data_IF_666829767701
#
_entry.id   IF_666829767701
#
_cell.length_a   1.000
_cell.length_b   1.000
_cell.length_c   1.000
_cell.angle_alpha   90.00
_cell.angle_beta   90.00
_cell.angle_gamma   90.00
#
_symmetry.space_group_name_H-M   'P 1'
#
loop_
_entity.id
_entity.type
_entity.pdbx_description
1 polymer ?
#
# COMPACT_ATOMS: atom_id res chain seq x y z
N UNK A 1 -12.75 18.11 -28.80
CA UNK A 1 -12.83 17.51 -28.45
C UNK A 1 -13.30 16.42 -29.56
N UNK A 2 -13.38 15.78 -30.59
CA UNK A 2 -14.20 15.41 -31.04
C UNK A 2 -14.80 14.01 -30.78
N UNK A 3 -16.10 13.49 -30.93
CA UNK A 3 -16.38 12.14 -30.32
C UNK A 3 -15.77 10.93 -31.60
N UNK A 4 -15.23 9.70 -31.12
CA UNK A 4 -14.79 8.93 -32.03
C UNK A 4 -16.12 8.62 -33.14
N UNK A 5 -15.68 7.85 -34.30
CA UNK A 5 -16.39 7.54 -35.16
C UNK A 5 -17.30 6.22 -35.05
N UNK A 6 -16.32 5.67 -34.42
CA UNK A 6 -16.82 4.21 -34.12
C UNK A 6 -17.38 4.22 -32.77
N UNK A 7 -18.46 5.48 -32.42
CA UNK A 7 -19.43 6.00 -30.91
C UNK A 7 -20.35 6.44 -32.19
N UNK A 8 -21.42 5.85 -31.29
CA UNK A 8 -23.06 5.91 -31.60
C UNK A 8 -23.70 7.37 -30.72
N UNK A 9 -22.71 7.32 -29.78
CA UNK A 9 -23.10 8.44 -28.52
C UNK A 9 -21.73 8.44 -27.13
N UNK A 10 -21.60 9.77 -26.99
CA UNK A 10 -20.30 9.72 -26.20
C UNK A 10 -19.92 10.68 -25.98
N UNK A 11 -20.00 11.99 -24.84
CA UNK A 11 -19.16 12.56 -24.46
C UNK A 11 -18.09 12.98 -23.89
N UNK A 12 -17.30 13.91 -23.91
CA UNK A 12 -16.13 14.33 -23.70
C UNK A 12 -16.18 14.25 -21.71
N UNK A 13 -15.18 13.69 -21.51
CA UNK A 13 -15.32 13.72 -19.84
C UNK A 13 -15.51 15.03 -19.21
N UNK A 14 -16.10 15.71 -18.02
CA UNK A 14 -16.33 17.09 -17.66
C UNK A 14 -16.01 16.91 -16.06
N UNK A 15 -15.08 18.20 -16.12
CA UNK A 15 -15.19 18.54 -14.60
C UNK A 15 -16.43 19.07 -13.91
N UNK A 16 -17.33 19.53 -14.29
CA UNK A 16 -18.53 19.80 -14.35
C UNK A 16 -19.89 18.97 -14.93
N UNK A 17 -19.93 17.79 -14.18
CA UNK A 17 -21.01 16.58 -15.29
C UNK A 17 -21.98 17.38 -14.61
N UNK A 18 -22.90 17.96 -16.09
CA UNK A 18 -24.28 17.82 -15.68
C UNK A 18 -25.64 16.68 -15.60
N UNK A 19 -25.47 15.49 -14.28
CA UNK A 19 -26.18 14.55 -14.37
C UNK A 19 -27.06 14.71 -13.21
N UNK A 20 -27.59 14.07 -13.23
CA UNK A 20 -29.10 13.63 -12.29
C UNK A 20 -28.04 13.72 -10.80
N UNK A 21 -28.79 14.18 -9.72
CA UNK A 21 -28.07 14.27 -7.94
C UNK A 21 -28.02 12.28 -7.42
N UNK A 22 -28.96 11.72 -8.38
CA UNK A 22 -29.17 10.32 -7.80
C UNK A 22 -27.48 9.87 -8.64
N UNK A 23 -26.82 9.95 -9.57
CA UNK A 23 -25.69 9.98 -10.00
C UNK A 23 -24.72 9.81 -9.52
N UNK A 24 -24.37 9.74 -8.13
CA UNK A 24 -23.23 9.55 -7.67
C UNK A 24 -22.07 9.33 -8.68
N UNK A 25 -22.00 8.20 -8.98
CA UNK A 25 -21.04 7.31 -9.42
C UNK A 25 -20.75 8.29 -10.93
N UNK A 26 -21.89 8.30 -12.11
CA UNK A 26 -21.26 8.78 -13.33
C UNK A 26 -20.44 10.11 -13.38
N UNK A 27 -21.28 10.75 -12.02
CA UNK A 27 -20.50 12.61 -11.45
C UNK A 27 -18.83 12.11 -11.32
N UNK A 28 -18.73 11.11 -10.54
CA UNK A 28 -17.09 10.89 -9.78
C UNK A 28 -16.45 10.51 -11.05
N UNK A 29 -16.79 9.52 -11.64
CA UNK A 29 -16.44 8.83 -12.75
C UNK A 29 -15.59 10.07 -13.82
N UNK A 30 -17.04 11.07 -14.63
CA UNK A 30 -16.78 11.70 -15.39
C UNK A 30 -15.65 12.91 -14.72
N UNK A 31 -15.85 13.58 -13.70
CA UNK A 31 -14.70 14.17 -12.86
C UNK A 31 -13.09 13.56 -12.70
N UNK A 32 -13.22 12.44 -12.23
CA UNK A 32 -12.05 12.21 -12.50
C UNK A 32 -11.38 11.43 -14.01
N UNK A 33 -11.97 11.25 -14.61
CA UNK A 33 -11.57 10.99 -15.99
C UNK A 33 -11.47 12.40 -16.89
N UNK A 34 -12.12 12.97 -16.36
CA UNK A 34 -11.62 14.37 -17.00
C UNK A 34 -10.15 15.25 -16.44
N UNK A 35 -10.31 15.36 -14.89
CA UNK A 35 -8.35 15.37 -14.74
C UNK A 35 -7.06 14.60 -14.92
N UNK A 36 -7.55 12.96 -15.26
CA UNK A 36 -6.57 12.48 -15.69
C UNK A 36 -6.29 12.61 -17.28
N UNK A 37 -7.37 13.16 -18.27
CA UNK A 37 -6.99 13.87 -19.02
C UNK A 37 -6.84 14.65 -19.67
N UNK A 38 -6.51 15.83 -18.30
CA UNK A 38 -6.54 17.09 -18.19
C UNK A 38 -5.05 17.90 -17.48
N UNK A 39 -4.73 17.03 -16.36
CA UNK A 39 -3.53 16.55 -15.43
C UNK A 39 -2.71 15.92 -16.44
N UNK A 40 -1.34 16.33 -16.94
CA UNK A 40 -0.55 15.40 -18.03
C UNK A 40 0.11 14.67 -17.16
N UNK A 41 0.67 14.68 -15.59
CA UNK A 41 1.20 13.86 -14.30
C UNK A 41 0.23 12.83 -14.11
N UNK A 42 -1.07 13.12 -13.59
CA UNK A 42 -2.03 12.08 -13.57
C UNK A 42 -2.39 11.09 -14.26
N UNK A 43 -2.20 11.70 -15.39
CA UNK A 43 -2.89 10.78 -16.76
C UNK A 43 -1.26 10.09 -16.91
N UNK A 44 -0.68 10.42 -16.82
CA UNK A 44 1.15 9.79 -16.83
C UNK A 44 1.40 8.50 -15.76
N UNK A 45 0.57 8.90 -14.31
CA UNK A 45 0.87 8.16 -12.80
C UNK A 45 -0.03 7.32 -13.20
N UNK A 46 -1.51 7.29 -13.32
CA UNK A 46 -2.45 5.97 -13.46
C UNK A 46 -1.92 5.24 -14.93
N UNK A 47 -1.79 5.55 -15.57
CA UNK A 47 -1.62 5.12 -16.97
C UNK A 47 -0.26 4.04 -16.86
N UNK A 48 0.45 4.42 -16.66
CA UNK A 48 1.74 3.89 -15.91
C UNK A 48 1.67 2.30 -15.10
N UNK A 49 0.27 2.77 -14.43
CA UNK A 49 0.00 0.90 -13.65
C UNK A 49 -0.51 0.10 -14.28
N UNK A 50 -1.30 0.42 -15.58
CA UNK A 50 -1.55 -0.68 -16.65
C UNK A 50 -0.63 -0.75 -17.55
N UNK A 51 0.54 -0.64 -17.21
CA UNK A 51 1.93 -0.45 -18.49
C UNK A 51 1.45 0.37 -19.64
N UNK A 52 1.34 1.88 -19.83
CA UNK A 52 0.57 2.60 -20.66
C UNK A 52 2.34 3.45 -20.62
N UNK A 53 2.74 4.10 -21.24
CA UNK A 53 3.81 4.93 -21.46
C UNK A 53 3.32 6.52 -21.95
N UNK A 54 2.51 7.70 -21.37
CA UNK A 54 2.35 8.87 -22.04
C UNK A 54 3.32 9.68 -22.27
N UNK A 55 3.58 9.73 -23.39
CA UNK A 55 5.09 10.53 -23.79
C UNK A 55 4.15 11.70 -24.01
N UNK A 56 5.13 12.84 -24.47
CA UNK A 56 5.21 14.57 -24.12
C UNK A 56 4.00 15.18 -24.97
N UNK A 57 4.12 13.92 -26.73
CA UNK A 57 3.43 13.88 -27.85
C UNK A 57 2.35 13.03 -27.77
N UNK A 58 2.16 12.37 -26.64
CA UNK A 58 0.64 11.53 -26.47
C UNK A 58 -0.45 12.05 -25.89
N UNK A 59 -1.59 12.08 -26.84
CA UNK A 59 -3.12 12.62 -26.36
C UNK A 59 -3.69 11.52 -25.50
N UNK A 60 -4.27 12.26 -24.32
CA UNK A 60 -4.96 11.18 -23.29
C UNK A 60 -6.46 12.02 -23.86
N UNK A 61 -7.85 10.94 -23.87
CA UNK A 61 -9.08 11.35 -24.48
C UNK A 61 -9.85 10.89 -23.73
N UNK A 62 -10.74 11.25 -22.39
CA UNK A 62 -11.76 10.15 -22.10
C UNK A 62 -13.29 10.81 -22.37
N UNK A 63 -14.41 9.83 -22.55
CA UNK A 63 -15.59 9.85 -22.57
C UNK A 63 -16.31 9.39 -21.54
N UNK A 64 -17.25 9.74 -21.14
CA UNK A 64 -18.71 9.27 -20.68
C UNK A 64 -19.51 8.85 -21.39
N UNK A 65 -20.28 8.19 -21.29
CA UNK A 65 -21.84 7.95 -21.77
C UNK A 65 -21.86 7.11 -23.38
N UNK A 66 -21.04 6.60 -23.31
CA UNK A 66 -20.37 5.87 -24.04
C UNK A 66 -21.18 4.63 -24.61
N UNK A 67 -21.93 4.71 -26.33
CA UNK A 67 -22.49 3.99 -26.94
C UNK A 67 -21.62 3.25 -28.11
N UNK A 68 -21.14 2.42 -28.09
CA UNK A 68 -20.36 1.77 -30.04
C UNK A 68 -21.44 1.53 -30.69
N UNK A 69 -21.15 1.76 -32.11
CA UNK A 69 -22.00 1.79 -33.04
C UNK A 69 -22.28 0.23 -33.59
N UNK A 70 -21.57 -0.83 -33.28
CA UNK A 70 -21.56 -2.06 -33.27
C UNK A 70 -22.92 -2.51 -31.89
N UNK A 71 -22.87 -2.01 -31.33
CA UNK A 71 -23.81 -2.25 -29.57
C UNK A 71 -24.74 -1.53 -29.48
N UNK A 72 -25.22 -0.60 -30.38
CA UNK A 72 -26.60 -0.32 -30.14
C UNK A 72 -27.60 -0.62 -29.76
N UNK A 73 -27.65 -2.23 -29.52
CA UNK A 73 -28.69 -2.99 -29.11
C UNK A 73 -28.01 -3.62 -27.60
N UNK A 74 -26.83 -3.56 -27.42
CA UNK A 74 -26.71 -4.22 -25.95
C UNK A 74 -27.16 -2.61 -24.71
N UNK A 75 -27.99 -3.34 -23.56
CA UNK A 75 -28.66 -3.19 -22.46
C UNK A 75 -27.46 -1.89 -21.48
N UNK A 76 -26.10 -2.45 -21.75
CA UNK A 76 -24.76 -2.38 -20.90
C UNK A 76 -24.27 -1.01 -21.65
N UNK A 77 -24.06 -0.35 -20.79
CA UNK A 77 -23.27 1.21 -21.20
C UNK A 77 -21.94 1.09 -20.48
N UNK A 78 -20.79 1.02 -20.83
CA UNK A 78 -19.77 1.49 -19.92
C UNK A 78 -20.05 2.85 -19.74
N UNK A 79 -19.56 3.19 -17.86
CA UNK A 79 -19.37 4.28 -17.27
C UNK A 79 -18.56 5.15 -18.23
N UNK A 80 -16.79 4.92 -18.97
CA UNK A 80 -16.32 5.42 -19.35
C UNK A 80 -15.31 4.97 -20.86
N UNK A 81 -14.61 5.30 -21.58
CA UNK A 81 -13.75 4.97 -22.22
C UNK A 81 -12.63 6.12 -22.05
N UNK A 82 -11.67 5.30 -21.56
CA UNK A 82 -10.21 6.15 -21.62
C UNK A 82 -9.39 5.69 -23.33
N UNK A 83 -8.78 6.86 -24.22
CA UNK A 83 -8.19 6.78 -25.30
C UNK A 83 -7.07 7.48 -25.15
N UNK A 84 -5.80 6.61 -24.99
CA UNK A 84 -4.39 6.98 -25.78
C UNK A 84 -4.03 6.87 -27.03
N UNK A 85 -3.51 8.25 -27.40
CA UNK A 85 -3.02 8.02 -28.97
C UNK A 85 -2.10 8.53 -28.47
N UNK A 86 -0.85 7.55 -29.28
CA UNK A 86 0.81 7.81 -29.65
C UNK A 86 1.04 7.42 -30.89
N UNK A 87 1.16 9.21 -32.04
CA UNK A 87 1.32 9.32 -33.13
C UNK A 87 0.06 8.43 -33.98
N UNK A 88 0.51 7.32 -34.30
CA UNK A 88 -0.50 6.18 -35.61
C UNK A 88 -1.22 5.13 -34.33
N UNK A 89 -0.29 5.23 -33.19
CA UNK A 89 -1.20 4.12 -32.18
C UNK A 89 -2.23 4.58 -31.31
N UNK A 90 -3.04 3.93 -31.23
CA UNK A 90 -3.98 4.29 -30.24
C UNK A 90 -5.02 3.26 -29.16
N UNK A 91 -4.60 3.05 -28.12
CA UNK A 91 -5.17 2.02 -27.32
C UNK A 91 -6.31 2.64 -26.50
N UNK A 92 -7.17 1.86 -25.95
CA UNK A 92 -8.05 2.24 -25.42
C UNK A 92 -8.96 1.56 -24.19
N UNK A 93 -9.41 1.54 -23.49
CA UNK A 93 -9.86 0.97 -22.09
C UNK A 93 -11.40 1.53 -21.63
N UNK A 94 -11.94 0.21 -21.60
CA UNK A 94 -13.47 0.82 -20.96
C UNK A 94 -13.43 0.67 -19.39
N UNK A 95 -14.13 0.96 -18.85
CA UNK A 95 -14.14 2.40 -17.25
C UNK A 95 -15.32 1.57 -17.13
N UNK A 96 -15.38 0.77 -15.75
CA UNK A 96 -16.20 0.52 -14.94
C UNK A 96 -16.00 0.82 -13.31
N UNK A 97 -17.05 1.48 -13.15
CA UNK A 97 -17.23 2.50 -11.54
C UNK A 97 -18.00 1.81 -10.84
N UNK A 98 -17.60 2.13 -9.30
CA UNK A 98 -18.56 1.99 -8.26
C UNK A 98 -18.00 2.58 -7.49
N UNK A 99 -19.36 3.53 -6.39
CA UNK A 99 -18.72 4.47 -5.58
C UNK A 99 -19.51 3.73 -4.29
N UNK A 100 -19.43 4.12 -3.45
CA UNK A 100 -19.75 4.27 -2.06
C UNK A 100 -19.63 2.76 -1.45
N UNK A 101 -21.09 1.99 -1.20
CA UNK A 101 -21.30 0.54 -0.50
C UNK A 101 -21.52 -0.10 -1.78
N UNK A 102 -21.55 0.13 -3.42
CA UNK A 102 -22.01 -0.51 -4.42
C UNK A 102 -20.55 -1.41 -4.56
N UNK A 103 -20.60 -2.54 -4.75
CA UNK A 103 -19.47 -3.64 -5.35
C UNK A 103 -19.76 -3.36 -6.85
N UNK A 104 -18.79 -4.81 -6.98
CA UNK A 104 -18.57 -4.73 -8.82
C UNK A 104 -18.90 -5.91 -8.86
N UNK A 105 -19.80 -6.16 -10.15
CA UNK A 105 -20.07 -7.38 -10.21
C UNK A 105 -19.40 -8.36 -11.63
N UNK A 106 -19.24 -9.56 -11.36
CA UNK A 106 -18.39 -10.18 -12.22
C UNK A 106 -19.15 -10.19 -13.92
N UNK A 107 -20.60 -10.29 -13.95
CA UNK A 107 -21.05 -10.69 -14.79
C UNK A 107 -20.91 -9.53 -15.93
N UNK A 108 -21.63 -7.95 -15.28
CA UNK A 108 -21.24 -6.55 -15.64
C UNK A 108 -19.50 -6.44 -16.41
N UNK A 109 -18.82 -6.88 -15.60
CA UNK A 109 -17.05 -6.87 -15.97
C UNK A 109 -16.65 -8.02 -17.27
N UNK A 110 -17.43 -9.16 -17.31
CA UNK A 110 -17.28 -9.95 -18.55
C UNK A 110 -18.71 -9.43 -19.36
N UNK A 111 -19.32 -8.73 -19.76
CA UNK A 111 -19.93 -8.02 -20.40
C UNK A 111 -19.14 -7.05 -21.19
N UNK A 112 -18.92 -6.37 -20.07
CA UNK A 112 -17.50 -4.96 -20.67
C UNK A 112 -16.36 -5.62 -21.41
N UNK A 113 -15.97 -6.67 -21.04
CA UNK A 113 -14.95 -7.73 -21.94
C UNK A 113 -15.39 -7.81 -23.15
N UNK A 114 -16.69 -8.63 -23.54
CA UNK A 114 -17.46 -8.50 -24.62
C UNK A 114 -17.53 -7.08 -25.53
N UNK A 115 -18.20 -6.54 -25.07
CA UNK A 115 -18.09 -5.13 -25.59
C UNK A 115 -16.73 -5.03 -26.03
N UNK A 116 -15.72 -4.87 -25.43
CA UNK A 116 -14.26 -4.44 -25.70
C UNK A 116 -13.75 -5.13 -26.19
N UNK A 117 -13.87 -6.68 -26.70
CA UNK A 117 -13.67 -7.58 -27.71
C UNK A 117 -14.12 -7.16 -29.13
N UNK A 118 -15.49 -7.38 -28.92
CA UNK A 118 -16.04 -6.63 -30.61
C UNK A 118 -15.97 -5.56 -31.27
N UNK A 119 -15.24 -4.19 -30.17
CA UNK A 119 -14.80 -2.99 -30.89
C UNK A 119 -13.68 -2.91 -30.57
N UNK A 120 -12.49 -4.10 -30.39
CA UNK A 120 -11.54 -4.12 -30.77
C UNK A 120 -10.40 -2.81 -29.27
N UNK A 121 -11.32 -3.21 -28.60
CA UNK A 121 -11.01 -1.72 -27.21
C UNK A 121 -9.80 -2.90 -26.63
N UNK A 122 -8.62 -2.47 -25.98
CA UNK A 122 -7.69 -2.97 -25.46
C UNK A 122 -7.58 -3.89 -24.19
N UNK A 123 -8.32 -3.20 -23.45
CA UNK A 123 -8.68 -3.40 -21.87
C UNK A 123 -10.50 -3.25 -20.91
N UNK A 124 -10.53 -3.43 -19.76
CA UNK A 124 -11.18 -3.04 -18.92
C UNK A 124 -10.53 -2.47 -17.94
N UNK A 125 -11.06 -1.41 -17.22
CA UNK A 125 -10.38 -0.71 -15.84
C UNK A 125 -11.76 -0.59 -15.54
N UNK A 126 -11.89 -1.19 -13.77
CA UNK A 126 -12.40 -1.31 -13.15
C UNK A 126 -12.37 -0.28 -12.08
N UNK A 127 -13.06 0.85 -11.22
CA UNK A 127 -12.54 1.62 -10.55
C UNK A 127 -13.08 1.81 -9.01
N UNK A 128 -13.02 1.21 -7.64
CA UNK A 128 -14.15 0.83 -6.50
C UNK A 128 -13.66 1.57 -5.73
N UNK A 129 -14.20 0.95 -4.15
CA UNK A 129 -13.10 1.19 -3.13
C UNK A 129 -13.30 -0.21 -2.58
N UNK A 130 -12.98 -1.25 -3.33
CA UNK A 130 -12.06 -2.41 -3.29
C UNK A 130 -10.29 -2.37 -3.42
N UNK A 131 -9.61 -3.01 -2.48
CA UNK A 131 -8.71 -3.10 -3.25
C UNK A 131 -7.82 -3.83 -3.96
N UNK A 132 -6.98 -3.59 -4.34
CA UNK A 132 -6.21 -5.24 -5.21
C UNK A 132 -4.39 -4.65 -4.93
N UNK A 133 -3.66 -5.31 -4.76
CA UNK A 133 -1.79 -5.86 -4.68
C UNK A 133 -1.57 -4.98 -5.70
N UNK A 134 -2.07 -5.10 -6.62
CA UNK A 134 -1.07 -4.18 -8.02
C UNK A 134 -2.65 -4.01 -8.99
N UNK A 135 -2.47 -3.63 -10.01
CA UNK A 135 -3.60 -2.55 -10.87
C UNK A 135 -4.03 -4.08 -11.92
N UNK A 136 -2.77 -5.03 -11.72
CA UNK A 136 -3.04 -6.05 -12.73
C UNK A 136 -4.22 -7.59 -11.49
N UNK A 137 -4.60 -7.15 -10.60
CA UNK A 137 -4.65 -8.31 -9.44
C UNK A 137 -5.93 -7.92 -9.15
N UNK A 138 -7.10 -7.99 -10.33
CA UNK A 138 -8.20 -7.68 -9.90
C UNK A 138 -9.06 -8.57 -8.72
N UNK A 139 -9.59 -7.54 -7.76
CA UNK A 139 -10.26 -7.79 -6.76
C UNK A 139 -11.02 -8.94 -6.53
N UNK A 140 -11.88 -9.36 -7.71
CA UNK A 140 -12.52 -10.75 -7.68
C UNK A 140 -11.99 -11.63 -8.27
N UNK A 141 -11.68 -12.51 -7.50
CA UNK A 141 -10.97 -14.12 -7.73
C UNK A 141 -11.80 -14.72 -9.22
N UNK A 142 -13.02 -14.67 -9.35
CA UNK A 142 -13.76 -14.92 -11.01
C UNK A 142 -13.05 -14.26 -11.94
N UNK A 143 -12.61 -12.97 -12.43
CA UNK A 143 -12.19 -11.80 -12.83
C UNK A 143 -10.64 -12.34 -13.13
N UNK A 144 -9.75 -12.79 -12.32
CA UNK A 144 -8.68 -13.34 -12.67
C UNK A 144 -8.75 -14.35 -13.44
N UNK A 145 -9.68 -15.72 -12.91
CA UNK A 145 -9.76 -16.90 -13.51
C UNK A 145 -10.36 -16.83 -14.56
N UNK A 146 -10.81 -16.13 -15.57
CA UNK A 146 -11.40 -15.61 -16.49
C UNK A 146 -10.38 -16.24 -17.57
N UNK A 147 -10.73 -17.07 -18.39
CA UNK A 147 -10.15 -17.15 -19.40
C UNK A 147 -10.13 -15.94 -20.94
N UNK A 148 -10.91 -14.93 -20.87
CA UNK A 148 -10.98 -13.75 -21.50
C UNK A 148 -9.46 -13.33 -21.80
N UNK A 149 -9.46 -13.23 -23.45
CA UNK A 149 -8.06 -12.52 -23.38
C UNK A 149 -8.28 -10.98 -23.30
N UNK A 150 -9.20 -10.31 -23.25
CA UNK A 150 -9.07 -8.80 -22.59
C UNK A 150 -9.02 -8.84 -21.33
N UNK A 151 -7.60 -7.82 -20.57
CA UNK A 151 -7.08 -7.89 -19.89
C UNK A 151 -8.05 -6.56 -19.01
N UNK A 152 -8.31 -7.12 -17.18
CA UNK A 152 -8.94 -6.16 -16.70
C UNK A 152 -7.93 -5.93 -15.66
N UNK A 153 -7.90 -4.66 -15.80
CA UNK A 153 -7.34 -3.97 -14.57
C UNK A 153 -7.71 -3.08 -13.39
N UNK A 154 -7.62 -2.99 -12.44
CA UNK A 154 -8.56 -2.32 -10.98
C UNK A 154 -7.81 -1.18 -9.95
N UNK A 155 -7.58 -0.03 -10.15
CA UNK A 155 -7.87 1.39 -9.40
C UNK A 155 -8.99 1.43 -8.08
N UNK A 156 -7.93 1.50 -6.96
CA UNK A 156 -8.91 1.72 -6.18
C UNK A 156 -9.16 3.46 -6.15
N UNK A 157 -10.19 3.94 -5.64
CA UNK A 157 -10.57 5.61 -5.39
C UNK A 157 -9.57 6.14 -4.64
N UNK A 158 -9.02 5.62 -3.54
CA UNK A 158 -8.19 6.02 -2.78
C UNK A 158 -6.40 5.73 -3.63
N UNK A 159 -6.51 5.01 -3.99
CA UNK A 159 -5.06 4.72 -5.04
C UNK A 159 -5.06 6.25 -6.15
N UNK A 160 -6.61 6.51 -6.74
CA UNK A 160 -5.99 7.51 -7.75
C UNK A 160 -6.24 9.35 -7.03
N UNK A 161 -6.31 8.93 -5.41
CA UNK A 161 -6.54 10.36 -4.64
C UNK A 161 -5.25 10.06 -4.26
N UNK A 162 -4.49 8.83 -3.63
CA UNK A 162 -2.87 8.73 -2.99
C UNK A 162 -2.33 9.05 -4.06
N UNK A 163 -2.65 8.82 -5.77
CA UNK A 163 -1.54 9.52 -6.69
C UNK A 163 -1.59 10.84 -6.91
N UNK A 164 -2.92 11.70 -6.58
CA UNK A 164 -3.12 12.65 -6.90
C UNK A 164 -2.51 13.90 -5.67
N UNK A 165 -2.75 13.46 -4.59
CA UNK A 165 -2.19 13.80 -3.28
C UNK A 165 -0.52 14.23 -3.18
N UNK A 166 -0.06 12.86 -3.93
CA UNK A 166 1.74 12.46 -3.90
C UNK A 166 2.04 13.48 -4.76
N UNK A 167 2.01 13.78 -5.84
CA UNK A 167 2.17 14.69 -6.89
C UNK A 167 1.92 16.15 -6.37
N UNK A 168 0.85 16.73 -5.86
CA UNK A 168 0.84 17.63 -5.17
C UNK A 168 1.83 18.06 -4.28
N UNK A 169 2.09 16.92 -3.12
CA UNK A 169 2.85 16.95 -2.01
C UNK A 169 4.12 16.90 -2.15
N UNK A 170 4.56 17.02 -3.90
CA UNK A 170 6.23 16.77 -4.10
C UNK A 170 6.37 17.98 -4.98
N UNK A 171 5.10 18.67 -5.15
CA UNK A 171 5.35 19.95 -6.44
C UNK A 171 5.67 19.28 -7.61
N UNK A 172 5.02 17.89 -8.16
CA UNK A 172 5.44 17.39 -9.28
C UNK A 172 4.49 17.92 -10.62
N UNK A 173 3.58 18.71 -10.54
CA UNK A 173 2.82 19.71 -11.56
C UNK A 173 3.62 20.40 -11.64
N UNK A 174 3.95 20.66 -13.12
CA UNK A 174 4.37 21.82 -13.34
C UNK A 174 3.19 22.82 -13.70
N UNK A 175 2.45 22.49 -14.30
CA UNK A 175 1.29 23.78 -14.58
C UNK A 175 0.82 24.15 -13.83
N UNK A 176 0.46 25.38 -13.34
CA UNK A 176 -0.47 26.01 -12.42
C UNK A 176 -1.71 26.04 -12.37
N UNK A 177 -2.59 25.88 -13.59
CA UNK A 177 -3.75 25.47 -13.69
C UNK A 177 -4.25 24.23 -13.49
N UNK A 178 -3.30 23.46 -14.41
CA UNK A 178 -3.25 21.95 -13.91
C UNK A 178 -3.30 21.34 -12.47
N UNK A 179 -1.81 22.13 -11.44
CA UNK A 179 -1.91 21.88 -9.74
C UNK A 179 -3.70 22.31 -9.47
N UNK A 180 -4.26 23.38 -9.50
CA UNK A 180 -5.38 23.97 -9.39
C UNK A 180 -6.56 22.86 -9.46
N UNK A 181 -6.70 22.51 -10.41
CA UNK A 181 -7.86 21.09 -10.84
C UNK A 181 -7.27 20.20 -10.01
N UNK A 182 -6.18 19.47 -9.53
CA UNK A 182 -5.87 18.79 -9.31
C UNK A 182 -6.22 18.47 -7.09
N UNK A 183 -5.86 19.97 -7.05
CA UNK A 183 -6.36 20.48 -5.69
C UNK A 183 -7.71 20.15 -5.12
N UNK A 184 -8.37 20.66 -6.09
CA UNK A 184 -9.87 20.64 -6.51
C UNK A 184 -10.54 19.20 -6.65
N UNK A 185 -9.52 18.09 -7.56
CA UNK A 185 -10.29 16.61 -7.20
C UNK A 185 -9.59 16.44 -5.97
N UNK A 186 -8.63 16.50 -5.57
CA UNK A 186 -8.63 16.03 -4.18
C UNK A 186 -8.98 16.43 -3.12
N UNK A 187 -10.22 17.67 -2.95
CA UNK A 187 -10.87 18.23 -2.69
C UNK A 187 -12.04 17.52 -2.50
N UNK A 188 -12.46 17.53 -3.55
CA UNK A 188 -14.00 16.56 -4.35
C UNK A 188 -13.59 14.73 -3.63
N UNK A 189 -12.20 14.33 -3.66
CA UNK A 189 -12.24 12.66 -3.52
C UNK A 189 -12.67 12.89 -2.01
N UNK A 190 -12.19 13.58 -1.55
CA UNK A 190 -12.01 13.41 0.28
C UNK A 190 -13.52 13.98 0.81
N UNK A 191 -14.35 14.28 0.24
CA UNK A 191 -15.50 15.03 0.52
C UNK A 191 -16.66 13.70 0.57
N UNK A 192 -17.08 13.38 1.72
CA UNK A 192 -18.32 12.43 1.63
C UNK A 192 -19.08 12.22 0.63
N UNK A 193 -19.74 13.38 -0.04
CA UNK A 193 -20.82 13.31 -1.47
C UNK A 193 -20.23 12.20 -2.45
N UNK A 194 -18.54 11.69 -2.62
CA UNK A 194 -17.83 11.42 -3.38
C UNK A 194 -18.46 9.57 -3.28
N UNK A 195 -18.30 9.46 -1.99
CA UNK A 195 -18.84 7.92 -1.63
C UNK A 195 -17.21 7.40 -1.44
N UNK A 196 -16.17 7.82 -1.34
CA UNK A 196 -14.57 7.43 -1.41
C UNK A 196 -14.77 6.99 -0.21
N UNK A 197 -13.96 5.90 0.00
CA UNK A 197 -13.99 5.24 1.26
C UNK A 197 -12.52 4.14 1.59
N UNK A 198 -11.66 4.26 2.61
CA UNK A 198 -10.81 3.05 2.73
C UNK A 198 -11.91 2.16 3.25
N UNK A 199 -10.66 0.92 3.61
CA UNK A 199 -11.32 -0.47 3.99
C UNK A 199 -11.47 -0.24 5.53
N UNK A 200 -12.88 -0.20 5.22
CA UNK A 200 -13.37 0.50 7.00
C UNK A 200 -14.27 -0.89 7.80
N UNK A 201 -13.57 -2.48 7.27
CA UNK A 201 -14.21 -3.59 8.24
C UNK A 201 -13.92 -4.69 7.65
N UNK A 202 -13.41 -6.12 8.86
CA UNK A 202 -12.98 -7.24 8.00
C UNK A 202 -13.94 -7.59 7.83
N UNK A 203 -14.31 -9.13 7.05
CA UNK A 203 -15.34 -9.85 6.91
C UNK A 203 -16.04 -10.36 8.07
N UNK A 204 -17.23 -11.03 7.68
CA UNK A 204 -17.87 -12.05 9.21
C UNK A 204 -16.70 -13.01 9.80
N UNK A 205 -15.99 -13.85 8.90
CA UNK A 205 -15.08 -15.04 9.18
C UNK A 205 -14.21 -14.11 10.19
N UNK A 206 -13.91 -13.26 10.08
CA UNK A 206 -12.86 -12.68 11.15
C UNK A 206 -13.22 -12.94 12.69
N UNK A 207 -14.37 -12.49 12.88
CA UNK A 207 -14.50 -12.86 14.44
C UNK A 207 -14.68 -14.59 14.73
N UNK A 208 -15.03 -14.99 13.68
CA UNK A 208 -15.29 -16.80 13.67
C UNK A 208 -13.93 -17.55 13.97
N UNK A 209 -12.67 -16.83 12.93
CA UNK A 209 -11.42 -17.33 13.03
C UNK A 209 -10.75 -16.89 14.49
N UNK A 210 -10.94 -15.87 15.07
CA UNK A 210 -10.39 -15.02 16.02
C UNK A 210 -11.50 -16.47 17.27
N UNK A 211 -12.12 -16.81 17.27
CA UNK A 211 -13.41 -17.61 17.92
C UNK A 211 -12.59 -19.36 18.01
N UNK A 212 -12.03 -19.72 16.74
CA UNK A 212 -11.08 -21.15 16.48
C UNK A 212 -10.40 -20.68 17.19
N UNK A 213 -9.55 -20.14 17.02
CA UNK A 213 -7.92 -19.96 17.61
C UNK A 213 -7.74 -19.53 18.99
N UNK A 214 -8.74 -19.21 19.87
CA UNK A 214 -8.94 -18.70 21.03
C UNK A 214 -9.58 -19.54 22.13
N UNK A 215 -9.94 -20.44 21.24
CA UNK A 215 -10.30 -22.00 21.87
C UNK A 215 -9.66 -23.27 21.84
N UNK A 216 -8.13 -23.10 20.93
CA UNK A 216 -6.98 -23.85 20.71
C UNK A 216 -7.28 -24.61 19.25
N UNK A 217 -7.86 -24.21 18.75
CA UNK A 217 -8.69 -24.88 17.52
C UNK A 217 -7.58 -24.70 16.61
N UNK A 218 -7.40 -25.94 16.01
CA UNK A 218 -6.55 -25.76 14.72
C UNK A 218 -7.37 -25.45 13.51
N UNK A 219 -6.66 -24.64 12.75
CA UNK A 219 -6.99 -23.57 11.40
C UNK A 219 -6.61 -24.38 10.47
N UNK A 220 -8.02 -25.23 9.67
CA UNK A 220 -8.05 -25.93 8.30
C UNK A 220 -7.06 -25.52 7.80
N UNK A 221 -6.44 -26.19 6.35
CA UNK A 221 -4.99 -26.28 5.51
C UNK A 221 -6.59 -25.29 4.04
N UNK A 222 -7.56 -25.88 4.27
CA UNK A 222 -8.67 -25.24 3.49
C UNK A 222 -9.84 -24.51 3.52
N UNK A 223 -9.20 -23.70 4.97
CA UNK A 223 -10.29 -22.97 5.85
C UNK A 223 -10.73 -21.66 5.13
N UNK A 224 -12.34 -21.84 4.61
CA UNK A 224 -12.86 -20.52 4.33
C UNK A 224 -12.48 -19.08 4.84
N UNK A 225 -12.56 -19.37 6.21
CA UNK A 225 -12.93 -18.28 7.16
C UNK A 225 -11.65 -17.37 7.46
N UNK A 226 -10.33 -18.49 7.39
CA UNK A 226 -8.81 -17.99 7.06
C UNK A 226 -8.65 -17.19 5.70
N UNK A 227 -8.96 -17.83 4.74
CA UNK A 227 -9.30 -17.52 3.85
C UNK A 227 -9.73 -15.47 3.34
N UNK A 228 -10.73 -15.78 3.47
CA UNK A 228 -11.76 -14.71 3.51
C UNK A 228 -11.22 -13.26 4.39
N UNK A 229 -10.39 -14.02 5.54
CA UNK A 229 -9.34 -12.84 6.00
C UNK A 229 -8.09 -11.96 5.74
N UNK A 230 -7.72 -13.37 5.23
CA UNK A 230 -6.29 -13.32 4.44
C UNK A 230 -6.61 -11.95 3.34
N UNK A 231 -7.75 -12.23 2.85
CA UNK A 231 -7.91 -11.48 1.57
C UNK A 231 -8.07 -10.12 2.03
N UNK A 232 -9.33 -9.97 3.13
CA UNK A 232 -9.60 -8.27 3.66
C UNK A 232 -8.42 -8.13 4.10
N UNK A 233 -7.34 -9.38 4.71
CA UNK A 233 -5.77 -8.42 5.11
C UNK A 233 -4.99 -7.80 4.13
N UNK A 234 -5.58 -8.39 3.06
CA UNK A 234 -4.34 -7.78 1.60
C UNK A 234 -5.05 -6.64 1.24
N UNK A 235 -6.29 -6.17 1.35
CA UNK A 235 -6.73 -4.93 1.21
C UNK A 235 -6.59 -3.88 2.04
N UNK A 236 -6.68 -4.34 4.10
CA UNK A 236 -6.39 -3.39 4.66
C UNK A 236 -4.93 -2.80 4.81
N UNK A 237 -3.98 -3.69 3.82
CA UNK A 237 -2.52 -3.87 3.88
C UNK A 237 -2.28 -2.53 2.90
N UNK A 238 -2.98 -3.07 1.85
CA UNK A 238 -2.98 -2.26 0.35
C UNK A 238 -3.21 -1.02 0.83
N UNK A 239 -4.37 -0.10 1.81
CA UNK A 239 -5.17 1.14 2.22
C UNK A 239 -4.43 1.75 3.32
N UNK A 240 -3.48 0.69 4.09
CA UNK A 240 -2.48 0.86 4.95
C UNK A 240 -1.11 2.14 4.30
N UNK A 241 -1.05 1.00 3.27
CA UNK A 241 0.29 1.67 2.09
C UNK A 241 -0.15 2.90 1.68
N UNK A 242 -1.26 3.27 1.21
CA UNK A 242 -1.60 4.63 0.67
C UNK A 242 -1.52 5.60 2.17
N UNK A 243 -2.38 5.15 2.70
CA UNK A 243 -2.38 6.05 4.57
C UNK A 243 -1.53 6.99 4.83
N UNK A 244 -0.08 5.91 4.43
CA UNK A 244 1.53 5.85 4.87
C UNK A 244 1.76 6.94 4.09
N UNK A 245 1.75 6.55 3.01
CA UNK A 245 2.46 7.27 1.81
C UNK A 245 1.72 8.63 1.68
N UNK A 246 0.66 9.07 2.05
CA UNK A 246 -0.32 10.25 2.01
C UNK A 246 0.71 11.17 3.37
N UNK A 247 1.20 10.49 4.52
CA UNK A 247 0.85 11.28 5.75
C UNK A 247 2.96 10.82 5.81
N UNK A 248 3.25 10.43 4.74
CA UNK A 248 5.02 10.65 4.59
C UNK A 248 5.51 11.48 3.58
N UNK A 249 4.24 11.80 2.47
CA UNK A 249 4.45 12.29 0.88
C UNK A 249 5.30 11.75 0.75
N UNK A 250 5.66 10.51 0.75
CA UNK A 250 6.70 9.47 -0.08
C UNK A 250 5.45 7.94 -0.66
N UNK A 251 6.22 7.12 -1.19
CA UNK A 251 5.49 6.52 -2.52
C UNK A 251 6.15 5.02 -0.70
N UNK A 252 4.71 4.41 -0.31
CA UNK A 252 5.17 3.45 0.84
C UNK A 252 3.84 1.99 0.29
N UNK A 253 5.20 0.92 0.01
CA UNK A 253 4.87 -0.20 -0.82
C UNK A 253 4.83 -1.04 0.12
N UNK A 254 3.58 -1.87 0.35
CA UNK A 254 3.78 -3.59 0.93
C UNK A 254 5.28 -4.40 0.20
N UNK A 255 6.59 -4.83 0.79
CA UNK A 255 7.31 -5.82 0.74
C UNK A 255 6.96 -6.93 0.24
N UNK A 256 6.99 -7.39 -0.72
CA UNK A 256 6.75 -8.71 -1.40
C UNK A 256 7.48 -9.22 -1.99
N UNK A 257 7.82 -10.80 -1.81
CA UNK A 257 8.94 -11.16 -3.46
C UNK A 257 7.73 -10.92 -4.30
N UNK A 258 8.68 -10.70 -5.12
CA UNK A 258 8.17 -10.65 -7.10
C UNK A 258 7.54 -11.74 -7.38
N UNK A 259 7.38 -13.40 -7.07
CA UNK A 259 7.22 -14.27 -6.74
C UNK A 259 5.47 -14.41 -6.29
N UNK A 260 5.53 -13.96 -4.74
CA UNK A 260 4.21 -13.74 -4.09
C UNK A 260 3.40 -12.51 -4.94
N UNK A 261 4.52 -11.60 -5.43
CA UNK A 261 3.49 -10.13 -6.13
C UNK A 261 2.55 -10.49 -7.19
N UNK A 262 3.65 -11.80 -8.54
CA UNK A 262 3.06 -11.86 -9.80
C UNK A 262 1.75 -13.00 -9.27
N UNK A 263 2.00 -13.46 -8.28
CA UNK A 263 0.37 -14.99 -8.33
C UNK A 263 0.15 -14.75 -6.77
N UNK A 264 -1.33 -13.92 -7.01
CA UNK A 264 -1.97 -13.75 -5.80
C UNK A 264 -2.59 -14.98 -4.88
N UNK A 265 -2.23 -16.00 -5.73
CA UNK A 265 -2.90 -17.78 -5.47
C UNK A 265 -1.78 -18.09 -4.47
N UNK A 266 -0.43 -18.10 -4.63
CA UNK A 266 0.66 -18.71 -3.95
C UNK A 266 0.78 -17.75 -2.72
N UNK A 267 0.15 -16.60 -2.87
CA UNK A 267 0.21 -15.56 -1.53
C UNK A 267 -0.94 -15.82 -0.81
N UNK A 268 -1.77 -16.21 -0.77
CA UNK A 268 -2.88 -16.82 -0.14
C UNK A 268 -2.52 -18.11 0.37
N UNK A 269 -1.81 -18.91 -0.58
CA UNK A 269 -1.38 -20.38 0.16
C UNK A 269 -0.02 -20.00 0.98
N UNK A 270 0.81 -19.47 0.55
CA UNK A 270 2.16 -19.06 1.77
C UNK A 270 0.95 -18.31 2.93
N UNK A 271 0.75 -17.20 3.31
CA UNK A 271 -0.10 -16.57 3.44
C UNK A 271 -1.03 -17.50 5.14
N UNK A 272 -1.59 -18.39 4.12
CA UNK A 272 -2.42 -19.29 5.24
C UNK A 272 -1.60 -20.62 5.99
N UNK A 273 -0.49 -20.87 5.06
CA UNK A 273 0.55 -21.74 5.84
C UNK A 273 1.15 -21.10 6.95
N UNK A 274 1.38 -19.78 7.07
CA UNK A 274 2.27 -19.05 7.90
C UNK A 274 0.65 -18.39 9.20
N UNK A 275 -0.15 -18.36 9.09
CA UNK A 275 -1.12 -18.04 9.68
C UNK A 275 -2.06 -19.13 10.40
N UNK A 276 -1.76 -20.54 9.89
CA UNK A 276 -1.95 -22.04 10.36
C UNK A 276 -0.75 -22.34 11.94
N UNK A 277 0.92 -21.62 11.44
CA UNK A 277 1.58 -22.40 12.15
C UNK A 277 1.95 -21.12 13.08
N UNK A 278 2.00 -19.88 12.89
CA UNK A 278 1.86 -18.86 13.90
C UNK A 278 0.76 -18.28 14.69
N UNK A 279 -0.44 -18.67 13.83
CA UNK A 279 -1.75 -17.69 14.48
C UNK A 279 -1.30 -16.35 13.97
N UNK A 280 -0.50 -15.66 13.18
CA UNK A 280 -0.48 -14.43 13.15
C UNK A 280 -0.84 -14.16 11.48
N UNK A 281 -1.46 -13.05 11.26
CA UNK A 281 -1.48 -11.99 9.89
C UNK A 281 -0.21 -11.07 10.15
N UNK A 282 0.82 -10.89 9.11
CA UNK A 282 1.81 -10.07 9.01
C UNK A 282 2.13 -9.43 7.85
N UNK A 283 2.64 -8.07 7.62
CA UNK A 283 3.25 -7.62 6.63
C UNK A 283 4.19 -6.62 6.69
N UNK A 284 5.00 -6.24 5.83
CA UNK A 284 5.83 -5.55 5.67
C UNK A 284 6.03 -4.28 4.89
N UNK A 285 6.71 -3.19 5.34
CA UNK A 285 6.05 -2.17 4.55
C UNK A 285 7.64 -1.55 4.65
N UNK A 286 8.24 -1.49 2.48
CA UNK A 286 8.97 -0.59 2.57
C UNK A 286 8.79 1.17 2.28
N UNK A 287 9.36 1.89 3.27
CA UNK A 287 9.01 3.14 3.40
C UNK A 287 10.15 3.55 2.60
N UNK A 288 10.05 5.00 1.68
CA UNK A 288 11.30 5.28 0.92
C UNK A 288 12.26 6.39 1.88
N UNK A 289 13.37 6.26 1.93
CA UNK A 289 14.99 6.71 2.62
C UNK A 289 14.69 6.30 4.75
N UNK A 290 13.49 4.96 4.95
CA UNK A 290 13.36 4.82 5.83
C UNK A 290 14.76 3.72 6.60
N UNK A 291 14.81 3.61 7.72
CA UNK A 291 15.81 2.89 8.50
C UNK A 291 15.85 1.60 8.17
N UNK A 292 14.42 1.48 8.03
CA UNK A 292 14.42 -0.43 8.06
C UNK A 292 12.45 -0.48 7.51
N UNK A 293 12.14 -1.49 6.99
CA UNK A 293 11.18 -1.57 6.86
C UNK A 293 9.89 -1.65 7.87
N UNK A 294 9.26 -1.02 8.23
CA UNK A 294 7.94 -1.36 8.81
C UNK A 294 7.45 -2.77 9.33
N UNK A 295 7.10 -3.31 9.79
CA UNK A 295 6.59 -4.49 10.39
C UNK A 295 5.37 -3.97 11.03
N UNK A 296 4.24 -5.05 10.51
CA UNK A 296 2.94 -5.10 11.69
C UNK A 296 2.68 -6.28 10.98
N UNK A 297 2.20 -6.99 12.72
CA UNK A 297 1.74 -8.15 12.72
C UNK A 297 0.36 -8.54 13.79
N UNK A 298 -0.53 -8.95 13.45
CA UNK A 298 -1.91 -8.71 13.89
C UNK A 298 -1.27 -10.30 14.40
N UNK A 299 -1.36 -10.33 16.06
CA UNK A 299 -1.49 -11.96 16.71
C UNK A 299 -2.50 -12.40 17.13
N UNK A 300 -3.72 -13.23 16.50
CA UNK A 300 -4.70 -13.78 17.01
C UNK A 300 -5.05 -14.45 17.96
N UNK A 301 -3.49 -15.03 18.82
CA UNK A 301 -3.63 -15.72 20.13
C UNK A 301 -3.50 -14.64 21.13
N UNK A 302 -2.84 -13.69 21.14
CA UNK A 302 -2.52 -12.77 22.12
C UNK A 302 -3.56 -11.11 21.88
N UNK A 303 -4.30 -11.63 20.73
CA UNK A 303 -5.10 -10.64 20.53
C UNK A 303 -4.51 -9.05 20.62
N UNK A 304 -3.08 -9.60 19.71
CA UNK A 304 -2.14 -7.73 20.08
C UNK A 304 -1.93 -7.76 18.66
N UNK A 305 -1.63 -6.44 18.54
CA UNK A 305 -1.32 -5.57 17.23
C UNK A 305 0.44 -5.39 17.91
N UNK A 306 1.07 -6.13 16.79
CA UNK A 306 2.85 -5.60 17.26
C UNK A 306 3.05 -4.99 15.75
N UNK A 307 4.01 -3.78 15.98
CA UNK A 307 4.32 -2.76 15.00
C UNK A 307 5.48 -2.68 15.66
N UNK A 308 6.67 -2.74 14.80
CA UNK A 308 8.27 -2.71 14.66
C UNK A 308 8.85 -2.10 13.63
N UNK A 309 10.64 -2.21 13.96
CA UNK A 309 11.17 -2.80 12.99
C UNK A 309 12.24 -2.94 13.53
N UNK A 310 13.08 -3.64 12.53
CA UNK A 310 14.54 -4.68 12.80
C UNK A 310 15.87 -3.62 12.52
N UNK A 311 16.31 -3.05 12.95
CA UNK A 311 18.06 -2.45 12.79
C UNK A 311 19.21 -3.55 12.93
N UNK A 312 19.75 -3.22 12.29
CA UNK A 312 21.32 -3.85 12.29
C UNK A 312 21.72 -2.96 13.22
N UNK A 313 22.94 -3.89 14.52
CA UNK A 313 23.59 -3.28 15.06
C UNK A 313 24.84 -2.27 14.77
N UNK A 314 25.47 -1.18 15.81
CA UNK A 314 26.44 -1.07 15.16
C UNK A 314 27.59 -1.65 15.15
N UNK A 315 28.60 -1.83 14.25
CA UNK A 315 30.03 -2.91 14.33
C UNK A 315 30.88 -2.08 14.49
N UNK A 316 30.66 -1.00 15.02
CA UNK A 316 32.15 -0.02 15.41
C UNK A 316 32.08 0.06 17.00
N UNK A 317 30.93 -0.52 17.48
CA UNK A 317 30.85 -0.57 18.86
C UNK A 317 31.45 -2.05 19.55
N UNK A 318 32.14 -1.91 20.36
CA UNK A 318 32.67 -3.36 21.32
C UNK A 318 31.54 -4.21 22.13
N UNK A 319 30.94 -3.17 22.90
CA UNK A 319 29.88 -3.61 23.63
C UNK A 319 28.35 -3.88 23.52
N UNK A 320 28.11 -4.58 24.07
CA UNK A 320 26.24 -4.43 23.50
C UNK A 320 25.65 -3.50 24.04
N UNK A 321 25.94 -3.13 25.32
CA UNK A 321 25.73 -2.15 26.23
C UNK A 321 25.70 -0.61 25.17
N UNK A 322 26.97 -0.68 24.33
CA UNK A 322 27.03 0.37 23.95
C UNK A 322 26.57 0.59 22.09
N UNK A 323 26.41 -0.42 21.88
CA UNK A 323 24.50 -0.59 20.75
C UNK A 323 23.46 -0.64 21.38
N UNK A 324 23.44 -0.97 22.85
CA UNK A 324 21.90 -0.83 23.17
C UNK A 324 21.91 1.43 23.33
N UNK A 325 22.67 1.73 23.77
CA UNK A 325 23.20 3.06 23.95
C UNK A 325 22.77 3.75 22.83
N UNK A 326 23.39 3.31 20.98
CA UNK A 326 23.00 3.50 20.09
C UNK A 326 21.68 3.75 19.89
N UNK A 327 21.08 2.58 19.92
CA UNK A 327 19.22 2.67 19.53
C UNK A 327 18.78 3.27 20.67
N UNK A 328 19.07 3.31 21.95
CA UNK A 328 17.94 4.16 22.67
C UNK A 328 17.98 6.22 22.02
N UNK A 329 18.99 6.19 22.02
CA UNK A 329 19.63 7.95 21.87
C UNK A 329 18.79 8.62 20.18
N UNK A 330 18.03 7.31 19.76
CA UNK A 330 16.94 7.95 18.36
C UNK A 330 15.76 7.64 18.73
N UNK A 331 15.19 7.33 19.85
CA UNK A 331 13.80 7.14 20.45
C UNK A 331 13.57 8.15 21.29
N UNK A 332 12.90 8.89 20.60
CA UNK A 332 12.58 10.75 21.68
C UNK A 332 11.24 10.71 22.36
N UNK A 333 10.12 9.18 22.18
CA UNK A 333 8.62 9.11 22.24
C UNK A 333 9.11 8.91 24.02
N UNK A 334 8.10 9.78 24.40
CA UNK A 334 7.34 9.83 25.90
C UNK A 334 7.20 9.08 26.36
N UNK A 335 5.72 8.23 25.69
CA UNK A 335 5.01 7.40 25.46
C UNK A 335 5.73 5.93 25.47
N UNK A 336 6.06 5.66 26.55
CA UNK A 336 7.07 3.75 25.82
C UNK A 336 6.18 2.44 26.60
N UNK A 337 5.50 3.29 27.23
CA UNK A 337 4.34 1.95 28.39
C UNK A 337 4.37 0.30 27.63
N UNK A 338 4.19 0.09 26.23
CA UNK A 338 3.69 -0.65 25.69
C UNK A 338 4.99 -1.39 24.71
N UNK A 339 6.49 0.20 24.77
CA UNK A 339 7.36 -0.29 23.73
C UNK A 339 8.69 -1.63 24.02
N UNK A 340 8.89 -2.22 23.43
CA UNK A 340 9.77 -2.93 23.43
C UNK A 340 11.31 -3.27 22.72
N UNK A 341 12.34 -3.55 23.41
CA UNK A 341 13.28 -3.95 22.28
C UNK A 341 13.52 -5.60 22.51
N UNK A 342 13.30 -5.95 21.13
CA UNK A 342 14.08 -7.00 21.06
C UNK A 342 15.89 -7.82 20.83
N UNK A 343 16.78 -8.01 21.39
CA UNK A 343 17.77 -8.20 21.39
C UNK A 343 18.37 -9.54 20.44
N UNK A 344 18.21 -9.45 19.01
CA UNK A 344 19.00 -10.59 18.65
C UNK A 344 20.52 -11.00 18.73
N UNK A 345 21.04 -11.86 19.16
CA UNK A 345 22.34 -12.81 18.85
C UNK A 345 22.98 -13.57 18.15
N UNK A 346 24.06 -13.26 17.86
CA UNK A 346 24.70 -14.51 16.79
C UNK A 346 24.58 -16.08 16.97
N UNK A 347 24.45 -16.61 15.79
CA UNK A 347 24.15 -18.02 15.73
C UNK A 347 22.97 -18.58 16.29
N UNK A 348 22.52 -19.91 17.13
CA UNK A 348 21.85 -19.76 17.56
C UNK A 348 21.00 -19.33 18.72
N UNK A 349 21.60 -18.19 19.38
CA UNK A 349 21.43 -18.25 20.71
C UNK A 349 20.18 -16.91 20.80
N UNK A 350 19.52 -17.50 21.72
CA UNK A 350 17.97 -17.25 21.98
C UNK A 350 17.95 -15.58 22.17
N UNK A 351 16.80 -15.08 21.65
CA UNK A 351 16.83 -13.47 21.46
C UNK A 351 16.22 -13.18 22.81
N UNK A 352 16.75 -12.32 23.21
CA UNK A 352 16.53 -11.52 24.51
C UNK A 352 15.54 -10.25 24.05
N UNK A 353 14.72 -10.02 25.22
CA UNK A 353 13.86 -8.82 25.43
C UNK A 353 13.47 -8.14 26.68
N UNK A 354 13.25 -7.02 26.12
CA UNK A 354 13.04 -6.10 27.75
C UNK A 354 12.38 -4.46 27.05
N UNK A 355 11.27 -3.93 28.38
CA UNK A 355 10.59 -3.20 27.79
C UNK A 355 11.87 -2.16 27.33
N UNK A 356 11.24 -0.98 27.16
CA UNK A 356 12.39 0.36 26.80
C UNK A 356 12.43 1.04 27.83
N UNK A 357 11.31 1.06 28.69
CA UNK A 357 11.26 2.02 30.13
C UNK A 357 12.70 1.18 30.85
N UNK A 358 12.89 -0.21 31.20
CA UNK A 358 13.47 -0.81 31.80
C UNK A 358 15.30 -0.41 30.94
N UNK A 359 15.18 -0.67 29.87
CA UNK A 359 16.53 -0.05 28.78
C UNK A 359 16.88 1.24 28.76
N UNK A 360 16.08 2.09 29.57
CA UNK A 360 15.89 3.97 29.56
C UNK A 360 17.09 3.82 31.00
N UNK A 361 16.38 3.20 31.94
CA UNK A 361 16.90 2.88 33.31
C UNK A 361 18.10 2.63 33.38
N UNK A 362 18.57 1.27 32.93
CA UNK A 362 19.77 0.68 33.13
C UNK A 362 20.06 0.02 31.33
N UNK A 363 21.46 0.48 30.41
CA UNK A 363 21.21 0.04 29.22
C UNK A 363 21.77 -1.73 29.07
N UNK A 364 22.02 -1.82 30.68
CA UNK A 364 23.64 -3.07 30.79
C UNK A 364 22.33 -4.65 30.88
N UNK A 365 20.82 -4.32 31.10
CA UNK A 365 20.47 -5.34 31.36
C UNK A 365 20.15 -6.26 29.71
N UNK A 366 20.75 -5.60 28.82
CA UNK A 366 20.52 -6.53 27.41
C UNK A 366 21.28 -7.36 27.26
N UNK A 367 22.80 -7.06 28.11
CA UNK A 367 23.79 -8.21 28.24
C UNK A 367 23.38 -9.31 29.10
N UNK A 368 22.49 -9.22 29.75
CA UNK A 368 22.25 -10.33 31.10
C UNK A 368 22.27 -11.98 30.47
N UNK A 369 22.78 -12.95 31.05
CA UNK A 369 22.53 -13.97 30.61
C UNK A 369 23.70 -14.86 29.12
N UNK A 370 24.13 -13.08 28.16
CA UNK A 370 24.58 -13.42 27.23
C UNK A 370 26.39 -12.42 27.05
N UNK A 371 26.97 -12.76 28.28
CA UNK A 371 28.41 -12.78 28.79
C UNK A 371 29.24 -13.49 27.10
N UNK A 372 30.24 -12.32 27.00
CA UNK A 372 30.80 -12.59 25.77
C UNK A 372 30.39 -12.90 24.27
N UNK A 373 29.11 -12.40 23.51
CA UNK A 373 27.91 -12.06 23.18
C UNK A 373 27.87 -10.58 22.82
N UNK A 374 28.15 -10.52 21.67
CA UNK A 374 27.68 -9.26 20.78
C UNK A 374 25.94 -9.31 20.19
N UNK A 375 25.44 -8.74 20.15
CA UNK A 375 24.06 -8.28 19.83
C UNK A 375 24.43 -7.46 18.52
N UNK A 376 23.95 -8.46 17.49
CA UNK A 376 23.71 -8.22 15.79
C UNK A 376 22.54 -7.69 15.69
N UNK A 377 21.28 -7.47 16.03
CA UNK A 377 20.32 -6.47 15.46
C UNK A 377 19.55 -6.41 16.92
N UNK A 378 18.35 -5.12 16.81
CA UNK A 378 17.48 -4.81 17.25
C UNK A 378 16.60 -4.71 16.81
N UNK A 379 14.94 -5.52 17.30
CA UNK A 379 13.76 -5.43 16.76
C UNK A 379 13.18 -4.26 17.73
N UNK A 380 12.77 -3.30 17.45
CA UNK A 380 11.95 -2.06 18.27
C UNK A 380 10.71 -2.28 18.15
N UNK A 381 9.82 -2.77 18.83
CA UNK A 381 8.31 -2.64 18.81
C UNK A 381 7.33 -2.20 19.66
N UNK A 382 6.15 -2.30 19.45
CA UNK A 382 5.09 -1.93 20.10
C UNK A 382 4.40 -3.13 19.86
N UNK A 383 3.53 -3.19 21.35
CA UNK A 383 2.57 -4.31 21.51
C UNK A 383 1.62 -3.77 22.30
N UNK A 384 0.09 -3.64 21.42
CA UNK A 384 -0.83 -3.11 21.91
C UNK A 384 -1.68 -3.97 22.24
N UNK A 385 -1.96 -4.53 23.35
CA UNK A 385 -2.85 -5.56 23.49
C UNK A 385 -4.77 -4.79 23.34
N UNK A 386 -5.35 -5.35 22.50
CA UNK A 386 -6.40 -5.37 21.94
C UNK A 386 -7.74 -5.57 22.27
N UNK A 387 -7.53 -6.69 22.74
CA UNK A 387 -8.53 -7.33 23.47
C UNK A 387 -9.97 -8.18 22.77
N UNK A 388 -10.99 -7.12 22.99
CA UNK A 388 -12.34 -8.01 22.59
C UNK A 388 -12.33 -6.53 21.13
N UNK A 389 -11.63 -6.00 21.30
CA UNK A 389 -11.32 -4.80 19.62
C UNK A 389 -10.92 -5.50 18.41
N UNK A 390 -10.01 -6.21 18.97
CA UNK A 390 -8.92 -7.06 18.47
C UNK A 390 -10.47 -7.75 16.98
N UNK A 391 -11.17 -8.59 17.46
CA UNK A 391 -12.44 -9.54 17.12
C UNK A 391 -13.58 -8.29 16.05
N UNK A 392 -13.54 -7.02 16.59
CA UNK A 392 -14.43 -6.71 15.98
C UNK A 392 -14.24 -5.94 14.51
N UNK A 393 -14.81 -6.39 13.98
CA UNK A 393 -14.44 -6.32 12.33
C UNK A 393 -13.96 -4.76 12.31
N UNK A 394 -14.84 -3.53 12.40
CA UNK A 394 -14.43 -2.02 12.17
C UNK A 394 -13.65 -1.79 13.51
N UNK A 395 -13.77 -1.89 14.41
CA UNK A 395 -12.56 -1.44 15.37
C UNK A 395 -11.37 -2.02 15.58
N UNK A 396 -11.13 -2.94 14.81
CA UNK A 396 -9.82 -3.43 14.19
C UNK A 396 -9.42 -2.75 13.26
N UNK A 397 -9.95 -2.43 12.63
CA UNK A 397 -9.34 -0.99 11.63
C UNK A 397 -8.90 0.15 12.14
N UNK A 398 -9.91 0.66 12.24
CA UNK A 398 -9.46 1.60 13.33
C UNK A 398 -8.45 1.91 14.42
N UNK A 399 -8.43 0.87 14.97
CA UNK A 399 -6.98 0.61 15.70
C UNK A 399 -5.96 0.36 14.90
N UNK A 400 -5.31 -0.43 13.49
CA UNK A 400 -4.42 -0.74 12.70
C UNK A 400 -3.76 0.93 12.09
N UNK A 401 -5.05 1.43 11.86
CA UNK A 401 -4.96 3.17 10.89
C UNK A 401 -4.41 4.07 12.01
N UNK A 402 -4.54 3.59 13.20
CA UNK A 402 -4.52 4.66 14.66
C UNK A 402 -2.64 4.66 14.73
N UNK A 403 -2.77 2.76 15.18
CA UNK A 403 -1.48 2.45 15.47
C UNK A 403 -0.12 2.14 14.58
N UNK A 404 -0.86 2.28 13.67
CA UNK A 404 0.63 2.08 12.70
C UNK A 404 1.30 3.17 12.61
N UNK A 405 0.47 4.65 11.62
CA UNK A 405 1.21 5.32 11.40
C UNK A 405 1.82 5.97 12.80
N UNK A 406 0.98 6.20 13.81
CA UNK A 406 1.52 6.82 15.15
C UNK A 406 3.27 5.99 15.54
N UNK A 407 2.91 4.54 15.53
CA UNK A 407 4.60 4.23 15.60
C UNK A 407 5.52 4.57 14.67
N UNK A 408 5.15 4.63 13.73
CA UNK A 408 6.03 5.40 12.68
C UNK A 408 6.17 6.87 12.81
N UNK A 409 5.40 7.65 13.33
CA UNK A 409 5.81 8.92 13.47
C UNK A 409 6.46 8.93 15.05
N UNK A 410 6.38 8.57 15.59
CA UNK A 410 6.73 8.31 17.29
C UNK A 410 8.13 7.91 17.40
N UNK A 411 8.44 6.79 16.75
CA UNK A 411 9.10 5.84 16.99
C UNK A 411 10.17 6.15 15.89
N UNK A 412 9.57 5.20 14.40
CA UNK A 412 10.11 4.83 13.47
C UNK A 412 10.75 5.76 12.23
N UNK A 413 10.24 7.12 12.13
CA UNK A 413 10.94 7.75 11.52
C UNK A 413 11.86 8.72 12.13
N UNK A 414 12.20 8.23 13.22
CA UNK A 414 13.50 8.92 14.01
C UNK A 414 14.35 8.22 13.95
N UNK A 415 14.27 6.54 13.67
CA UNK A 415 15.37 5.71 13.92
C UNK A 415 16.52 6.05 11.92
N UNK A 416 17.44 5.86 12.39
CA UNK A 416 18.64 6.02 11.66
C UNK A 416 19.48 4.29 11.57
N UNK A 417 18.93 3.96 10.07
CA UNK A 417 20.35 2.49 9.90
C UNK A 417 21.58 2.97 10.00
N UNK A 418 22.16 2.16 10.65
CA UNK A 418 23.54 1.93 10.45
C UNK A 418 24.36 1.73 9.57
N UNK A 419 25.15 3.10 9.09
CA UNK A 419 26.40 2.58 8.07
C UNK A 419 27.70 2.83 8.44
N UNK A 420 28.59 1.59 7.63
CA UNK A 420 29.93 1.81 8.07
C UNK A 420 30.81 3.25 7.86
N UNK A 421 31.24 3.92 8.30
CA UNK A 421 32.29 4.97 7.79
C UNK A 421 32.75 4.21 6.93
N UNK A 422 33.41 5.78 5.95
CA UNK A 422 34.06 5.27 4.76
C UNK A 422 35.74 4.95 5.07
N UNK A 423 36.09 4.18 4.82
CA UNK A 423 37.50 4.02 4.80
C UNK A 423 38.37 4.96 4.68
N UNK A 424 39.15 5.64 5.60
CA UNK A 424 40.04 6.41 5.51
C UNK A 424 41.56 6.03 5.02
N UNK A 425 42.54 6.70 4.08
CA UNK A 425 43.45 7.16 3.58
C UNK A 425 43.85 7.27 5.15
N UNK A 426 45.45 6.16 4.95
CA UNK A 426 46.37 6.93 6.23
C UNK A 426 47.24 7.86 5.68
N UNK A 427 47.47 8.99 6.38
CA UNK A 427 48.29 10.03 6.17
C UNK A 427 49.95 8.71 6.26
N UNK A 428 50.79 9.30 5.62
CA UNK A 428 51.56 8.65 5.70
C UNK A 428 52.69 9.76 6.30
N UNK A 429 53.03 9.22 7.88
CA UNK A 429 54.12 10.25 8.45
C UNK A 429 55.14 10.70 8.25
N UNK A 430 55.41 11.62 7.36
CA UNK A 430 56.15 11.76 6.69
C UNK A 430 57.28 12.57 7.68
N UNK A 431 58.19 11.38 8.35
CA UNK A 431 59.10 11.57 9.14
C UNK A 431 60.24 12.30 8.40
N UNK A 432 60.18 14.02 8.22
CA UNK A 432 61.30 14.60 8.11
C UNK A 432 62.05 15.26 9.49
N UNK A 433 62.58 13.94 10.54
CA UNK A 433 63.87 14.84 11.23
C UNK A 433 65.42 14.81 10.14
N UNK A 434 65.24 16.03 10.08
CA UNK A 434 66.46 16.35 9.14
C UNK A 434 66.85 16.46 10.80
N UNK A 435 68.29 15.48 10.85
CA UNK A 435 69.65 15.89 11.90
C UNK A 435 69.74 16.75 10.93
N UNK A 436 70.56 18.27 12.18
CA UNK A 436 71.55 19.02 11.88
C UNK A 436 73.01 18.31 11.40
N UNK A 437 73.43 18.76 10.63
CA UNK A 437 74.74 17.99 10.13
C UNK A 437 76.02 18.83 10.68
N UNK A 438 76.45 18.60 11.70
CA UNK A 438 77.55 19.00 12.70
C UNK A 438 78.82 19.24 12.15
#
# INVERSE_FOLDING_TARGET
MDRPDYLTQGECARLFPVLSNTSKEGRTTSIVLACLSKVDELGRALLATVGQRVGVRSKVSCFTEVVFANDAALKERPDGLIVLRSGPKEWRALVEAKVGSAALSVDQVESYRKIAKENGVDCVITISNQFATSAQHHPLEEIRKSRSKIPVFHWSWMSIFTAADLLLSNDEVEDKDQEILLEELCRFLTHESAGIKGFERMPAEWADLNKLVSAGGRIPAKSAEAIASIEAWHQETRDLSLILSRQTETSVHQKLSRKLMSDPALRVKEELFDLRETHCLAALFDIIDAAAPLEVKADLNRRTLEIGMTLRAPEDKKSSKARMNWLLRQIKAEDVADVFVQCRWPGRSETTQHSLQDLRNDPALCEEGKAGLQVVSFRIFSAKRLGARFTQQVNFIVDLEKYVPSFYRDIGQNLTAWRRPAPRIREEETDLDQEPLS
#
